data_IF_498070949213
#
_entry.id   IF_498070949213
#
_cell.length_a   1.000
_cell.length_b   1.000
_cell.length_c   1.000
_cell.angle_alpha   90.00
_cell.angle_beta   90.00
_cell.angle_gamma   90.00
#
_symmetry.space_group_name_H-M   'P 1'
#
loop_
_entity.id
_entity.type
_entity.pdbx_description
1 polymer ?
#
# COMPACT_ATOMS: atom_id res chain seq x y z
N UNK A 1 17.23 -4.88 -24.21
CA UNK A 1 17.29 -5.33 -22.64
C UNK A 1 15.61 -5.14 -22.14
N UNK A 2 15.34 -6.29 -22.01
CA UNK A 2 14.13 -5.67 -21.03
C UNK A 2 14.33 -4.95 -19.77
N UNK A 3 13.94 -3.42 -20.67
CA UNK A 3 14.23 -2.17 -19.21
C UNK A 3 12.47 -1.36 -19.57
N UNK A 4 11.75 -1.20 -18.73
CA UNK A 4 10.79 -0.44 -18.42
C UNK A 4 11.20 0.84 -18.48
N UNK A 5 10.76 1.56 -19.33
CA UNK A 5 10.36 3.17 -19.49
C UNK A 5 10.93 3.50 -18.31
N UNK A 6 11.72 4.54 -17.67
CA UNK A 6 11.92 5.41 -16.28
C UNK A 6 11.17 5.86 -15.35
N UNK A 7 10.07 6.57 -16.69
CA UNK A 7 9.01 7.02 -15.79
C UNK A 7 8.06 6.13 -15.50
N UNK A 8 8.03 4.84 -15.98
CA UNK A 8 7.40 3.96 -15.28
C UNK A 8 7.93 3.18 -14.16
N UNK A 9 9.14 2.73 -14.30
CA UNK A 9 10.11 2.60 -12.72
C UNK A 9 9.71 3.45 -11.77
N UNK A 10 10.03 5.13 -12.42
CA UNK A 10 10.08 5.99 -10.83
C UNK A 10 8.26 5.93 -10.24
N UNK A 11 7.53 6.21 -11.16
CA UNK A 11 5.81 5.67 -10.66
C UNK A 11 5.61 4.22 -9.78
N UNK A 12 6.37 3.44 -10.28
CA UNK A 12 6.42 1.98 -9.15
C UNK A 12 7.09 2.27 -8.26
N UNK A 13 8.27 2.83 -7.91
CA UNK A 13 9.17 2.86 -6.93
C UNK A 13 8.34 4.04 -5.74
N UNK A 14 7.71 5.08 -6.59
CA UNK A 14 6.87 6.03 -5.44
C UNK A 14 5.81 5.36 -5.00
N UNK A 15 5.19 4.46 -5.79
CA UNK A 15 4.36 4.04 -4.94
C UNK A 15 4.55 3.11 -3.75
N UNK A 16 5.49 2.41 -3.99
CA UNK A 16 6.39 1.33 -3.05
C UNK A 16 6.32 2.35 -2.11
N UNK A 17 6.82 3.35 -1.94
CA UNK A 17 7.20 4.45 -1.06
C UNK A 17 6.10 5.02 -0.36
N UNK A 18 4.89 5.02 -0.98
CA UNK A 18 3.82 5.58 -0.47
C UNK A 18 3.42 4.36 0.35
N UNK A 19 3.30 3.34 0.02
CA UNK A 19 2.20 1.80 0.17
C UNK A 19 3.66 1.59 2.17
N UNK A 20 4.47 1.97 1.90
CA UNK A 20 5.65 2.11 3.17
C UNK A 20 5.22 2.71 3.94
N UNK A 21 5.06 3.90 3.54
CA UNK A 21 4.07 5.44 4.18
C UNK A 21 2.90 4.83 5.20
N UNK A 22 1.90 4.34 4.46
CA UNK A 22 0.49 3.86 4.42
C UNK A 22 0.93 3.00 5.61
N UNK A 23 1.63 1.95 5.62
CA UNK A 23 1.84 0.58 6.65
C UNK A 23 2.47 1.49 8.09
N UNK A 24 3.48 2.59 7.72
CA UNK A 24 3.70 2.91 9.16
C UNK A 24 2.62 3.94 9.72
N UNK A 25 1.50 4.55 8.79
CA UNK A 25 0.79 5.42 9.25
C UNK A 25 -0.25 4.63 10.24
N UNK A 26 -0.40 3.75 9.51
CA UNK A 26 -1.85 3.11 9.83
C UNK A 26 -1.00 2.32 11.49
N UNK A 27 0.03 1.92 11.28
CA UNK A 27 0.28 1.17 12.72
C UNK A 27 0.55 2.33 13.75
N UNK A 28 1.12 3.32 13.66
CA UNK A 28 1.27 4.87 14.32
C UNK A 28 -0.24 4.83 14.99
N UNK A 29 -1.59 5.09 14.21
CA UNK A 29 -2.88 5.39 14.72
C UNK A 29 -3.31 4.04 15.11
N UNK A 30 -3.11 2.98 15.00
CA UNK A 30 -3.40 1.30 15.87
C UNK A 30 -2.70 1.74 16.83
N UNK A 31 -1.19 1.75 17.56
CA UNK A 31 -0.19 2.36 18.63
C UNK A 31 -1.31 3.23 19.44
N UNK A 32 -1.25 4.32 18.79
CA UNK A 32 -1.83 5.60 19.91
C UNK A 32 -3.18 5.23 20.23
N UNK A 33 -3.99 4.64 19.79
CA UNK A 33 -5.60 4.13 19.98
C UNK A 33 -5.55 2.99 20.78
N UNK A 34 -4.86 2.12 20.85
CA UNK A 34 -4.47 1.66 21.88
C UNK A 34 -3.83 2.31 23.18
N UNK A 35 -2.81 2.66 23.24
CA UNK A 35 -2.65 3.61 24.25
C UNK A 35 -3.68 5.05 24.98
N UNK A 36 -4.54 5.14 24.35
CA UNK A 36 -5.28 6.33 24.94
C UNK A 36 -6.75 5.55 25.09
N UNK A 37 -7.13 4.40 24.54
CA UNK A 37 -8.24 4.13 24.84
C UNK A 37 -8.51 2.45 25.27
N UNK A 38 -7.47 1.93 24.61
CA UNK A 38 -7.03 0.21 24.94
C UNK A 38 -7.94 -0.54 23.88
N UNK A 39 -7.94 -1.87 24.15
CA UNK A 39 -8.62 -2.51 23.27
C UNK A 39 -10.26 -2.68 23.54
N UNK A 40 -11.32 -1.95 23.14
CA UNK A 40 -12.74 -1.88 23.53
C UNK A 40 -13.68 -2.46 22.40
N UNK A 41 -14.69 -2.17 22.47
CA UNK A 41 -16.11 -2.99 21.68
C UNK A 41 -16.07 -1.40 21.00
N UNK A 42 -15.64 -0.77 21.06
CA UNK A 42 -15.94 0.86 20.53
C UNK A 42 -14.50 0.96 19.07
N UNK A 43 -13.33 0.58 19.78
CA UNK A 43 -12.28 0.60 19.28
C UNK A 43 -12.30 -0.73 17.81
N UNK A 44 -12.49 -1.96 18.35
CA UNK A 44 -11.99 -3.17 17.67
C UNK A 44 -12.45 -2.85 16.11
N UNK A 45 -13.83 -2.00 15.49
CA UNK A 45 -13.95 -1.54 14.34
C UNK A 45 -12.98 -1.31 13.73
N UNK A 46 -12.09 -0.34 14.56
CA UNK A 46 -11.22 0.61 13.67
C UNK A 46 -9.95 -0.16 13.64
N UNK A 47 -9.62 -0.96 15.04
CA UNK A 47 -8.16 -1.98 14.67
C UNK A 47 -8.28 -2.87 13.67
N UNK A 48 -9.54 -3.55 13.07
CA UNK A 48 -9.61 -4.58 11.79
C UNK A 48 -9.68 -3.37 11.01
N UNK A 49 -9.89 -2.43 10.88
CA UNK A 49 -10.05 -1.77 9.94
C UNK A 49 -8.65 -1.28 9.14
N UNK A 50 -7.35 -1.06 10.31
CA UNK A 50 -6.26 -0.29 10.62
C UNK A 50 -5.18 -1.65 9.89
N UNK A 51 -5.61 -3.02 10.53
CA UNK A 51 -5.43 -4.14 10.13
C UNK A 51 -5.04 -4.41 8.59
N UNK A 52 -6.49 -4.21 8.06
CA UNK A 52 -6.98 -4.26 6.42
C UNK A 52 -5.97 -3.42 6.00
N UNK A 53 -5.85 -2.13 5.92
CA UNK A 53 -5.44 -0.71 5.31
C UNK A 53 -3.63 -1.56 5.45
N UNK A 54 -3.16 -2.03 6.04
CA UNK A 54 -1.77 -2.95 6.42
C UNK A 54 -1.77 -3.71 5.72
N UNK A 55 -2.33 -4.36 5.55
CA UNK A 55 -2.82 -5.89 4.73
C UNK A 55 -2.43 -5.40 2.91
N UNK A 56 -3.13 -4.56 3.10
CA UNK A 56 -3.78 -4.51 1.61
C UNK A 56 -2.43 -3.40 1.10
N UNK A 57 -1.46 -2.70 1.97
CA UNK A 57 -0.62 -1.80 1.18
C UNK A 57 0.47 -2.92 1.40
N UNK A 58 0.68 -4.09 2.64
CA UNK A 58 1.96 -4.71 2.55
C UNK A 58 1.53 -5.93 0.66
N UNK A 59 0.21 -6.02 0.45
CA UNK A 59 -0.09 -6.91 -0.95
C UNK A 59 0.51 -6.15 -1.91
N UNK A 60 0.41 -4.83 -2.11
CA UNK A 60 0.91 -4.22 -3.38
C UNK A 60 2.40 -4.25 -3.21
N UNK A 61 2.85 -3.76 -2.10
CA UNK A 61 4.36 -3.48 -2.07
C UNK A 61 5.00 -4.96 -2.74
N UNK A 62 4.43 -5.86 -2.07
CA UNK A 62 5.16 -7.41 -2.10
C UNK A 62 4.63 -7.46 -3.83
N UNK A 63 3.55 -7.81 -4.24
CA UNK A 63 3.58 -7.57 -5.69
C UNK A 63 4.21 -6.82 -6.34
N UNK A 64 4.58 -5.50 -6.58
CA UNK A 64 5.71 -4.45 -7.42
C UNK A 64 6.94 -5.27 -7.00
N UNK A 65 7.28 -5.66 -5.88
CA UNK A 65 8.93 -6.02 -6.01
C UNK A 65 8.90 -7.27 -6.72
N UNK A 66 7.70 -8.20 -6.55
CA UNK A 66 8.18 -9.80 -7.24
C UNK A 66 7.89 -9.10 -9.00
N UNK A 67 7.25 -8.78 -9.31
CA UNK A 67 6.87 -8.21 -10.71
C UNK A 67 7.53 -7.34 -10.96
N UNK A 68 8.35 -6.06 -10.53
CA UNK A 68 9.59 -5.72 -10.88
C UNK A 68 11.20 -7.06 -11.30
N UNK A 69 10.94 -7.64 -10.38
CA UNK A 69 12.05 -8.68 -10.21
C UNK A 69 11.97 -9.32 -11.67
N UNK A 70 10.72 -9.86 -11.86
CA UNK A 70 10.61 -10.51 -13.08
C UNK A 70 10.82 -10.10 -14.83
N UNK A 71 10.29 -8.77 -14.08
CA UNK A 71 10.66 -8.15 -15.69
C UNK A 71 12.09 -7.89 -16.02
N UNK A 72 13.20 -7.93 -14.64
CA UNK A 72 14.19 -7.51 -15.03
C UNK A 72 15.30 -8.58 -14.95
N UNK A 73 14.64 -9.67 -14.70
CA UNK A 73 15.42 -10.95 -15.04
C UNK A 73 14.95 -11.55 -16.26
N UNK A 74 14.09 -11.19 -17.22
CA UNK A 74 13.41 -11.83 -18.19
C UNK A 74 14.38 -11.29 -19.52
N UNK A 75 14.85 -12.17 -20.20
CA UNK A 75 15.34 -11.69 -21.20
C UNK A 75 15.32 -12.28 -22.71
N UNK A 76 15.22 -11.81 -23.68
CA UNK A 76 15.45 -10.39 -24.21
C UNK A 76 14.61 -9.27 -23.91
N UNK A 77 13.41 -10.03 -23.77
CA UNK A 77 12.39 -9.03 -23.49
C UNK A 77 11.51 -9.25 -22.56
N UNK A 78 10.59 -8.79 -21.69
CA UNK A 78 9.59 -8.86 -20.61
C UNK A 78 8.86 -9.13 -21.55
N UNK A 79 7.62 -10.11 -21.31
CA UNK A 79 6.49 -10.74 -21.59
C UNK A 79 5.15 -9.59 -21.42
N UNK A 80 4.13 -9.73 -22.54
CA UNK A 80 3.36 -8.75 -22.08
C UNK A 80 2.24 -9.05 -20.85
N UNK A 81 2.14 -10.12 -20.58
CA UNK A 81 1.35 -10.53 -19.47
C UNK A 81 1.84 -10.06 -18.22
N UNK A 82 3.15 -9.65 -18.44
CA UNK A 82 4.50 -8.79 -17.24
C UNK A 82 3.75 -7.98 -16.82
N UNK A 83 3.91 -7.13 -18.58
CA UNK A 83 3.89 -5.74 -18.21
C UNK A 83 2.05 -5.27 -18.55
N UNK A 84 1.47 -5.87 -18.41
CA UNK A 84 -0.46 -5.98 -18.29
C UNK A 84 -0.47 -6.07 -16.59
N UNK A 85 -0.47 -6.90 -16.22
CA UNK A 85 0.23 -7.30 -14.32
C UNK A 85 0.76 -5.97 -14.09
N UNK A 86 1.78 -5.08 -14.48
CA UNK A 86 2.30 -4.22 -13.69
C UNK A 86 1.42 -3.20 -14.09
N UNK A 87 0.93 -2.80 -14.98
CA UNK A 87 0.18 -1.61 -15.45
C UNK A 87 -1.24 -1.44 -14.88
N UNK A 88 -1.83 -2.25 -14.73
CA UNK A 88 -2.82 -3.23 -13.59
C UNK A 88 -3.16 -3.32 -11.92
N UNK A 89 -1.53 -3.10 -11.95
CA UNK A 89 -1.36 -2.98 -10.23
C UNK A 89 -0.76 -1.42 -9.86
N UNK A 90 -0.58 -1.04 -10.88
CA UNK A 90 -0.42 0.59 -10.91
C UNK A 90 -1.66 1.10 -10.34
N UNK A 91 -2.72 0.79 -11.04
CA UNK A 91 -4.27 1.15 -11.26
C UNK A 91 -4.63 0.96 -9.82
N UNK A 92 -5.04 -0.55 -9.67
CA UNK A 92 -4.94 -1.16 -8.14
C UNK A 92 -4.46 -0.29 -7.00
N UNK A 93 -3.13 0.05 -7.02
CA UNK A 93 -2.80 0.40 -5.86
C UNK A 93 -2.90 1.80 -5.82
N UNK A 94 -3.05 2.54 -6.78
CA UNK A 94 -3.43 3.93 -6.76
C UNK A 94 -4.68 4.17 -6.13
N UNK A 95 -5.86 3.49 -6.60
CA UNK A 95 -7.22 3.71 -6.03
C UNK A 95 -6.91 3.03 -4.77
N UNK A 96 -6.36 1.89 -4.08
CA UNK A 96 -6.32 1.22 -2.73
C UNK A 96 -5.50 2.70 -1.93
N UNK A 97 -4.09 3.40 -2.31
CA UNK A 97 -3.89 4.19 -1.56
C UNK A 97 -5.05 5.28 -1.39
N UNK A 98 -5.60 6.21 -1.92
CA UNK A 98 -6.55 6.87 -2.24
C UNK A 98 -7.60 6.78 -1.12
N UNK A 99 -8.27 5.67 -1.25
CA UNK A 99 -8.93 4.89 -0.26
C UNK A 99 -8.94 4.88 1.09
N UNK A 100 -7.96 4.08 1.16
CA UNK A 100 -7.13 3.35 2.78
C UNK A 100 -6.66 5.43 3.52
N UNK A 101 -6.12 6.01 2.58
CA UNK A 101 -5.49 7.27 3.32
C UNK A 101 -7.07 7.92 3.78
N UNK A 102 -7.99 7.94 2.81
CA UNK A 102 -9.36 8.53 3.41
C UNK A 102 -9.85 7.96 4.74
N UNK A 103 -9.84 6.44 5.40
CA UNK A 103 -10.53 5.90 6.37
C UNK A 103 -9.61 6.50 7.36
N UNK A 104 -7.94 5.92 6.87
CA UNK A 104 -7.13 6.59 8.51
C UNK A 104 -7.46 7.98 8.91
N UNK A 105 -7.54 8.65 8.26
CA UNK A 105 -8.37 10.18 8.14
C UNK A 105 -9.03 10.48 9.18
N UNK A 106 -10.25 9.40 8.63
CA UNK A 106 -11.27 9.05 9.77
C UNK A 106 -11.43 8.99 10.71
N UNK A 107 -10.69 7.69 10.60
CA UNK A 107 -10.33 7.18 11.97
C UNK A 107 -9.51 7.97 12.82
N UNK A 108 -8.71 8.87 12.32
CA UNK A 108 -7.97 9.82 13.40
C UNK A 108 -8.61 10.93 13.84
N UNK A 109 -9.65 11.19 13.12
CA UNK A 109 -10.70 12.36 13.45
C UNK A 109 -11.73 11.62 13.91
N UNK A 110 -12.40 10.51 14.44
CA UNK A 110 -13.50 9.94 15.05
C UNK A 110 -12.74 9.90 16.77
N UNK A 111 -11.56 9.64 16.59
CA UNK A 111 -11.33 9.55 18.09
C UNK A 111 -10.02 10.86 18.54
N UNK A 112 -10.13 11.70 17.78
CA UNK A 112 -9.71 13.01 17.72
C UNK A 112 -7.50 12.86 17.97
N UNK A 113 -7.25 11.69 17.48
CA UNK A 113 -5.68 11.46 17.19
C UNK A 113 -5.23 12.68 16.33
N UNK A 114 -5.36 13.92 15.75
CA UNK A 114 -4.93 14.75 15.38
C UNK A 114 -3.96 15.81 15.80
#
# INVERSE_FOLDING_TARGET
MAQLPAETLKTVLSLQQQLLEQIDEARSVEFTLLEQFGETDETIPELEELQSIRERADLYYSRFSVTLRRIYDAQPVASRDMLELLARSINEATSALAATAANVREIKSNWNLL
#
